data_IF_589654620208
#
_entry.id   IF_589654620208
#
_cell.length_a   1.000
_cell.length_b   1.000
_cell.length_c   1.000
_cell.angle_alpha   90.00
_cell.angle_beta   90.00
_cell.angle_gamma   90.00
#
_symmetry.space_group_name_H-M   'P 1'
#
loop_
_entity.id
_entity.type
_entity.pdbx_description
1 polymer ?
#
# COMPACT_ATOMS: atom_id res chain seq x y z
N UNK A 1 8.51 7.65 9.22
CA UNK A 1 9.85 8.21 8.57
C UNK A 1 9.07 8.45 7.03
N UNK A 2 8.31 7.93 6.15
CA UNK A 2 7.93 8.20 4.58
C UNK A 2 6.86 8.97 4.46
N UNK A 3 6.01 9.73 5.49
CA UNK A 3 5.17 11.07 5.72
C UNK A 3 6.21 11.97 5.92
N UNK A 4 7.40 12.16 6.45
CA UNK A 4 8.50 13.10 6.98
C UNK A 4 9.36 13.32 5.94
N UNK A 5 9.55 12.55 4.66
CA UNK A 5 10.81 12.57 3.77
C UNK A 5 10.28 12.62 2.57
N UNK A 6 8.75 12.08 2.25
CA UNK A 6 7.91 12.33 1.05
C UNK A 6 6.74 13.24 0.75
N UNK A 7 6.65 13.82 0.25
CA UNK A 7 5.95 14.59 -0.25
C UNK A 7 4.44 13.49 -1.47
N UNK A 8 4.97 12.53 -1.84
CA UNK A 8 4.12 12.02 -2.47
C UNK A 8 4.62 10.35 -2.47
N UNK A 9 3.37 9.49 -2.03
CA UNK A 9 3.49 7.73 -2.00
C UNK A 9 2.82 7.62 -2.96
N UNK A 10 3.44 6.58 -4.01
CA UNK A 10 2.51 5.77 -4.41
C UNK A 10 2.57 4.18 -4.26
N UNK A 11 1.27 3.56 -4.25
CA UNK A 11 0.59 2.25 -3.76
C UNK A 11 -0.11 1.49 -4.48
N UNK A 12 0.11 0.15 -4.66
CA UNK A 12 -0.70 -0.89 -5.53
C UNK A 12 -2.35 -0.76 -4.52
N UNK A 13 -3.05 -0.77 -5.82
CA UNK A 13 -4.76 -0.91 -4.96
C UNK A 13 -5.11 -2.15 -5.31
N UNK A 14 -4.38 -3.41 -4.25
CA UNK A 14 -4.79 -4.52 -3.66
C UNK A 14 -5.97 -4.85 -3.64
N UNK A 15 -6.93 -6.10 -4.00
CA UNK A 15 -7.85 -6.55 -3.51
C UNK A 15 -7.62 -7.14 -2.14
N UNK A 16 -6.75 -6.45 -0.86
CA UNK A 16 -6.72 -7.14 0.23
C UNK A 16 -7.28 -8.13 0.91
N UNK A 17 -9.33 -7.92 1.00
CA UNK A 17 -10.32 -8.09 1.09
C UNK A 17 -10.41 -10.25 0.76
N UNK A 18 -9.91 -9.87 -0.94
CA UNK A 18 -10.14 -10.91 -1.23
C UNK A 18 -8.68 -12.14 -1.54
N UNK A 19 -7.32 -11.25 -1.20
CA UNK A 19 -6.31 -12.02 -0.61
C UNK A 19 -6.47 -12.90 0.69
N UNK A 20 -6.79 -12.28 1.52
CA UNK A 20 -6.92 -12.49 3.00
C UNK A 20 -7.72 -13.70 2.76
N UNK A 21 -8.34 -13.91 2.26
CA UNK A 21 -9.39 -15.40 1.64
C UNK A 21 -9.24 -16.47 0.99
N UNK A 22 -7.63 -16.55 0.70
CA UNK A 22 -7.01 -17.02 -0.64
C UNK A 22 -6.18 -18.17 0.55
N UNK A 23 -4.78 -18.13 -0.42
CA UNK A 23 -3.72 -19.85 0.57
C UNK A 23 -3.09 -18.67 1.33
N UNK A 24 -2.87 -17.68 1.16
CA UNK A 24 -1.69 -16.66 1.60
C UNK A 24 -2.75 -15.82 2.84
N UNK A 25 -3.59 -15.94 3.18
CA UNK A 25 -4.81 -15.54 4.18
C UNK A 25 -4.07 -14.89 5.57
N UNK A 26 -3.38 -15.54 6.00
CA UNK A 26 -2.53 -15.84 7.42
C UNK A 26 -1.21 -14.63 7.10
N UNK A 27 -0.48 -14.87 6.65
CA UNK A 27 0.91 -13.95 5.76
C UNK A 27 0.24 -12.29 5.97
N UNK A 28 -0.75 -12.45 5.14
CA UNK A 28 -1.26 -11.28 4.77
C UNK A 28 -1.98 -10.62 5.24
N UNK A 29 -3.01 -11.12 6.68
CA UNK A 29 -3.16 -10.67 8.15
C UNK A 29 -2.08 -10.12 8.93
N UNK A 30 -1.46 -11.10 8.63
CA UNK A 30 0.00 -11.06 9.63
C UNK A 30 0.70 -9.65 9.11
N UNK A 31 0.69 -9.67 8.27
CA UNK A 31 1.77 -8.41 7.65
C UNK A 31 0.84 -7.16 7.72
N UNK A 32 -0.56 -7.02 8.12
CA UNK A 32 -1.48 -5.76 8.18
C UNK A 32 -1.65 -4.60 7.01
N UNK A 33 -1.43 -4.90 6.01
CA UNK A 33 -1.61 -4.37 4.58
C UNK A 33 -2.73 -3.24 4.71
N UNK A 34 -3.88 -3.35 4.83
CA UNK A 34 -5.02 -2.51 5.17
C UNK A 34 -4.50 -1.46 6.05
N UNK A 35 -4.66 -1.84 7.44
CA UNK A 35 -4.22 -0.87 8.76
C UNK A 35 -2.44 -0.12 8.33
N UNK A 36 -1.91 -0.29 7.61
CA UNK A 36 -0.62 0.39 7.08
C UNK A 36 -1.24 1.43 6.02
N UNK A 37 -1.92 1.24 5.11
CA UNK A 37 -2.57 1.87 3.96
C UNK A 37 -3.02 2.75 5.48
N UNK A 38 -4.26 2.81 6.13
CA UNK A 38 -4.56 3.74 6.19
C UNK A 38 -4.31 4.91 7.13
N UNK A 39 -2.86 3.97 8.02
CA UNK A 39 -2.20 4.71 8.97
C UNK A 39 -1.67 5.54 8.03
N UNK A 40 -0.71 5.32 7.01
CA UNK A 40 -0.07 6.16 6.07
C UNK A 40 -0.70 7.22 5.06
N UNK A 41 -2.16 7.26 5.07
CA UNK A 41 -3.01 8.23 4.52
C UNK A 41 -2.69 9.14 5.45
N UNK A 42 -3.48 9.07 6.80
CA UNK A 42 -3.77 10.37 7.68
C UNK A 42 -2.21 11.08 7.74
N UNK A 43 -1.30 9.98 7.83
CA UNK A 43 0.26 10.74 8.47
C UNK A 43 0.73 11.40 7.18
N UNK A 44 0.34 11.20 5.89
CA UNK A 44 0.94 11.99 4.62
C UNK A 44 0.04 13.12 4.53
N UNK A 45 -1.23 13.11 5.00
CA UNK A 45 -2.23 14.68 4.41
C UNK A 45 -1.90 15.54 5.99
N UNK A 46 -1.41 14.98 6.90
CA UNK A 46 -1.13 15.58 8.59
C UNK A 46 0.30 16.36 8.13
N UNK A 47 0.93 15.96 7.62
CA UNK A 47 2.63 16.69 6.55
C UNK A 47 2.24 17.22 5.33
N UNK A 48 0.97 17.45 4.83
CA UNK A 48 0.94 17.94 3.34
C UNK A 48 1.06 16.83 2.43
N UNK A 49 1.37 16.03 2.11
CA UNK A 49 1.59 14.73 1.71
C UNK A 49 0.65 13.92 0.67
N UNK A 50 0.41 13.19 -0.08
CA UNK A 50 -0.25 12.60 -0.55
C UNK A 50 -0.41 11.39 -0.79
N UNK A 51 -0.99 10.29 -0.58
CA UNK A 51 -1.18 9.27 -0.74
C UNK A 51 -1.49 8.81 -2.11
N UNK A 52 -1.40 7.93 -2.85
CA UNK A 52 -2.21 7.72 -4.53
C UNK A 52 -1.80 5.94 -4.94
N UNK A 53 -3.31 6.25 -4.75
CA UNK A 53 -3.28 4.46 -5.23
C UNK A 53 -3.04 4.21 -6.52
N UNK A 54 -2.80 3.02 -7.60
CA UNK A 54 -2.57 2.71 -8.63
C UNK A 54 -2.85 1.30 -9.25
N UNK A 55 -3.24 1.02 -10.37
CA UNK A 55 -3.89 0.22 -10.46
C UNK A 55 -2.59 -1.03 -10.27
N UNK A 56 -2.60 -2.34 -10.00
CA UNK A 56 -2.02 -3.40 -9.58
C UNK A 56 -1.42 -4.50 -11.11
N UNK A 57 -1.90 -4.14 -11.40
CA UNK A 57 -2.15 -4.89 -12.98
C UNK A 57 -0.65 -4.36 -13.52
N UNK A 58 0.29 -5.55 -14.17
CA UNK A 58 1.75 -5.66 -14.38
C UNK A 58 2.55 -4.47 -13.52
N UNK A 59 2.44 -4.25 -12.30
CA UNK A 59 3.80 -3.73 -11.44
C UNK A 59 4.69 -4.82 -11.06
N UNK A 60 4.14 -5.80 -11.05
CA UNK A 60 5.19 -6.61 -10.18
C UNK A 60 5.74 -7.89 -10.94
N UNK A 61 5.46 -7.62 -13.00
CA UNK A 61 5.89 -9.04 -13.95
C UNK A 61 7.04 -8.94 -14.70
N UNK A 62 7.55 -7.56 -14.98
CA UNK A 62 8.97 -7.10 -15.07
C UNK A 62 10.06 -6.24 -13.85
N UNK A 63 10.92 -6.71 -14.27
CA UNK A 63 12.09 -6.09 -13.83
C UNK A 63 12.38 -5.03 -14.06
N UNK A 64 12.94 -3.74 -13.45
CA UNK A 64 12.95 -2.39 -13.89
C UNK A 64 14.04 -2.56 -14.25
N UNK A 65 14.20 -1.38 -15.21
CA UNK A 65 15.72 -1.35 -15.55
C UNK A 65 16.68 -0.87 -14.88
#
# INVERSE_FOLDING_TARGET
RYAKSHGVVVVEKLNVKGMVRGRLGRQIHGAGWASFCTMLRYKLEATGGRLVEVPAAYSSQTCPA
#
